data_IF_090629088952
#
_entry.id   IF_090629088952
#
_cell.length_a   1.000
_cell.length_b   1.000
_cell.length_c   1.000
_cell.angle_alpha   90.00
_cell.angle_beta   90.00
_cell.angle_gamma   90.00
#
_symmetry.space_group_name_H-M   'P 1'
#
loop_
_entity.id
_entity.type
_entity.pdbx_description
1 polymer ?
#
# COMPACT_ATOMS: atom_id res chain seq x y z
N UNK A 1 -11.28 -21.33 14.25
CA UNK A 1 -10.51 -19.70 13.42
C UNK A 1 -11.38 -18.80 14.62
N UNK A 2 -12.24 -18.49 15.94
CA UNK A 2 -12.39 -18.01 16.17
C UNK A 2 -11.07 -17.62 17.30
N UNK A 3 -10.75 -18.16 18.38
CA UNK A 3 -9.70 -18.14 18.63
C UNK A 3 -8.58 -17.85 18.37
N UNK A 4 -8.13 -17.50 17.19
CA UNK A 4 -6.68 -17.46 16.42
C UNK A 4 -7.18 -15.65 16.31
N UNK A 5 -8.71 -16.08 15.31
CA UNK A 5 -8.75 -14.05 15.63
C UNK A 5 -8.66 -13.24 16.89
N UNK A 6 -8.91 -13.77 17.92
CA UNK A 6 -8.29 -13.12 19.16
C UNK A 6 -6.86 -12.87 19.66
N UNK A 7 -6.14 -13.46 18.94
CA UNK A 7 -4.80 -13.59 19.71
C UNK A 7 -4.08 -12.86 18.38
N UNK A 8 -4.25 -12.20 17.68
CA UNK A 8 -3.78 -11.62 15.89
C UNK A 8 -3.80 -10.30 16.54
N UNK A 9 -2.02 -9.48 16.69
CA UNK A 9 -1.61 -8.57 16.97
C UNK A 9 -2.54 -7.44 15.87
N UNK A 10 -3.15 -6.38 16.59
CA UNK A 10 -4.03 -5.01 15.30
C UNK A 10 -2.85 -4.54 15.57
N UNK A 11 -2.44 -3.40 14.47
CA UNK A 11 -1.95 -2.53 14.13
C UNK A 11 -2.80 -1.23 14.96
N UNK A 12 -2.21 -0.62 15.51
CA UNK A 12 -2.73 0.71 16.09
C UNK A 12 -2.35 1.58 15.28
N UNK A 13 -4.01 2.71 14.59
CA UNK A 13 -3.92 3.05 13.31
C UNK A 13 -3.22 4.74 14.08
N UNK A 14 -2.45 5.35 13.17
CA UNK A 14 -1.89 6.82 13.34
C UNK A 14 -3.27 7.75 12.81
N UNK A 15 -3.49 8.75 13.98
CA UNK A 15 -4.67 9.77 14.11
C UNK A 15 -4.01 10.63 13.21
N UNK A 16 -2.75 10.93 12.65
CA UNK A 16 -2.44 11.78 12.24
C UNK A 16 -1.55 11.70 10.70
N UNK A 17 -2.28 10.49 10.30
CA UNK A 17 -1.71 9.97 8.73
C UNK A 17 -1.89 10.70 7.75
N UNK A 18 -1.22 12.16 6.99
CA UNK A 18 -0.88 12.25 6.16
C UNK A 18 -0.93 11.62 4.64
N UNK A 19 -2.38 11.85 4.03
CA UNK A 19 -2.69 11.16 2.46
C UNK A 19 -3.02 12.21 1.50
N UNK A 20 -2.17 13.54 1.91
CA UNK A 20 -1.47 14.54 0.98
C UNK A 20 -0.48 13.64 -0.55
N UNK A 21 -0.36 13.56 -1.62
CA UNK A 21 0.57 13.15 -2.29
C UNK A 21 1.93 13.20 -2.30
N UNK A 22 2.30 14.79 -1.87
CA UNK A 22 3.65 15.04 -1.06
C UNK A 22 4.28 13.80 -0.04
N UNK A 23 3.17 13.53 0.91
CA UNK A 23 3.44 13.12 2.38
C UNK A 23 3.34 11.52 1.51
N UNK A 24 2.97 11.04 0.61
CA UNK A 24 2.50 9.67 0.47
C UNK A 24 3.99 9.43 -0.35
N UNK A 25 4.28 10.42 -1.17
CA UNK A 25 5.28 9.60 -2.04
C UNK A 25 7.03 10.33 -1.24
N UNK A 26 6.82 11.12 -0.11
CA UNK A 26 8.14 11.29 0.40
C UNK A 26 7.86 9.53 1.15
N UNK A 27 7.19 9.38 1.95
CA UNK A 27 7.68 8.13 2.72
C UNK A 27 7.75 6.79 1.66
N UNK A 28 7.07 6.41 0.58
CA UNK A 28 6.99 5.69 -0.07
C UNK A 28 8.61 5.54 -1.59
N UNK A 29 8.65 6.81 -1.08
CA UNK A 29 9.66 6.65 -2.82
C UNK A 29 11.18 6.58 -2.19
N UNK A 30 12.12 5.42 -2.75
CA UNK A 30 13.47 5.80 -2.42
C UNK A 30 14.16 6.78 -2.16
N UNK A 31 14.79 7.10 -1.46
CA UNK A 31 15.58 8.33 -0.86
C UNK A 31 17.24 8.20 -1.87
N UNK A 32 17.51 7.32 -1.80
CA UNK A 32 18.69 6.85 -2.97
C UNK A 32 18.32 5.90 -4.41
N UNK A 33 18.96 6.58 -5.09
CA UNK A 33 18.78 6.32 -6.13
C UNK A 33 19.28 5.03 -6.70
N UNK A 34 18.07 4.02 -7.21
CA UNK A 34 17.83 3.15 -7.36
C UNK A 34 18.49 2.16 -8.46
N UNK A 35 19.63 1.49 -8.67
CA UNK A 35 19.94 0.92 -9.95
C UNK A 35 19.29 0.46 -10.92
N UNK A 36 19.25 0.46 -12.13
CA UNK A 36 18.36 0.56 -12.97
C UNK A 36 18.49 -1.19 -12.91
N UNK A 37 17.93 -1.91 -13.03
CA UNK A 37 17.89 -3.68 -13.09
C UNK A 37 17.39 -4.18 -14.97
N UNK A 38 17.13 -3.12 -15.25
CA UNK A 38 16.89 -3.74 -16.75
C UNK A 38 15.65 -4.35 -16.82
N UNK A 39 14.77 -4.98 -16.02
CA UNK A 39 13.73 -5.72 -16.32
C UNK A 39 12.48 -4.78 -15.31
N UNK A 40 11.14 -4.84 -15.52
CA UNK A 40 10.23 -4.94 -14.36
C UNK A 40 9.46 -5.90 -13.56
N UNK A 41 9.28 -5.95 -12.46
CA UNK A 41 8.29 -7.06 -11.51
C UNK A 41 6.83 -6.24 -11.54
N UNK A 42 5.97 -7.22 -11.44
CA UNK A 42 4.62 -6.95 -11.38
C UNK A 42 4.07 -8.01 -10.21
N UNK A 43 3.94 -6.88 -9.07
CA UNK A 43 3.00 -7.56 -7.92
C UNK A 43 1.36 -7.28 -7.88
N UNK A 44 0.84 -8.67 -7.57
CA UNK A 44 -0.39 -8.82 -7.21
C UNK A 44 -0.78 -8.69 -6.06
N UNK A 45 -1.41 -8.44 -4.88
CA UNK A 45 -2.00 -8.07 -3.84
C UNK A 45 -3.52 -8.25 -3.33
N UNK A 46 -4.35 -9.00 -2.66
CA UNK A 46 -5.32 -8.92 -1.97
C UNK A 46 -5.48 -8.60 -0.84
N UNK A 47 -6.25 -7.16 -0.52
CA UNK A 47 -6.13 -6.63 0.64
C UNK A 47 -7.38 -6.11 0.80
N UNK A 48 -7.34 -6.00 2.72
CA UNK A 48 -8.54 -5.65 3.04
C UNK A 48 -8.55 -4.75 4.52
N UNK A 49 -7.86 -4.16 5.06
CA UNK A 49 -6.89 -3.63 6.21
C UNK A 49 -5.92 -3.13 6.46
N UNK A 50 -5.61 -2.34 6.87
CA UNK A 50 -4.11 -2.41 7.83
C UNK A 50 -3.17 -1.82 6.71
N UNK A 51 -3.96 -0.11 6.44
CA UNK A 51 -3.28 0.85 5.27
C UNK A 51 -1.42 0.76 5.75
N UNK A 52 -1.53 1.16 6.87
CA UNK A 52 0.11 1.66 7.48
C UNK A 52 1.02 0.44 6.81
N UNK A 53 0.63 -0.58 7.24
CA UNK A 53 1.30 -1.41 6.82
C UNK A 53 1.71 -2.48 5.51
N UNK A 54 0.49 -1.79 4.37
CA UNK A 54 0.60 -1.97 3.30
C UNK A 54 1.80 -1.32 2.92
N UNK A 55 1.55 0.61 3.22
CA UNK A 55 1.98 1.28 2.32
C UNK A 55 3.96 0.90 2.85
N UNK A 56 3.89 0.69 3.96
CA UNK A 56 5.41 0.39 4.85
C UNK A 56 5.87 -0.85 3.97
N UNK A 57 5.28 -1.94 3.34
CA UNK A 57 5.61 -3.12 2.66
C UNK A 57 5.27 -2.88 1.37
N UNK A 58 5.54 -1.46 0.49
CA UNK A 58 5.42 -0.94 -0.50
C UNK A 58 6.45 -0.08 -0.45
N UNK A 59 7.11 0.55 0.49
CA UNK A 59 7.95 1.55 0.36
C UNK A 59 9.11 0.55 0.58
N UNK A 60 9.50 -0.85 1.49
CA UNK A 60 10.22 -1.18 1.49
C UNK A 60 10.53 -2.30 0.21
N UNK A 61 9.52 -2.69 -0.82
CA UNK A 61 9.96 -3.53 -2.24
C UNK A 61 9.89 -2.40 -3.01
N UNK A 62 9.68 -0.94 -2.89
CA UNK A 62 9.59 0.41 -4.16
C UNK A 62 10.65 0.25 -5.31
N UNK A 63 10.12 0.10 -6.26
CA UNK A 63 11.06 0.24 -7.66
C UNK A 63 10.11 0.92 -8.57
N UNK A 64 10.79 2.07 -9.06
CA UNK A 64 10.26 2.97 -10.44
C UNK A 64 10.51 2.03 -11.48
N UNK A 65 10.82 0.72 -11.37
CA UNK A 65 10.56 -0.46 -12.83
C UNK A 65 9.63 -1.16 -12.29
N UNK A 66 9.01 -1.12 -11.38
CA UNK A 66 7.96 -2.73 -10.55
C UNK A 66 6.61 -2.11 -11.07
N UNK A 67 5.47 -2.84 -10.94
CA UNK A 67 4.11 -2.11 -10.85
C UNK A 67 3.77 -3.32 -9.69
N UNK A 68 2.90 -2.34 -9.25
CA UNK A 68 2.25 -2.72 -8.12
C UNK A 68 0.49 -2.45 -8.31
N UNK A 69 -0.44 -3.84 -8.37
CA UNK A 69 -1.60 -4.20 -7.84
C UNK A 69 -2.33 -4.18 -7.32
N UNK A 70 -3.03 -3.58 -6.28
CA UNK A 70 -4.11 -4.07 -5.15
C UNK A 70 -5.18 -4.35 -5.25
N UNK A 71 -5.63 -5.74 -5.44
CA UNK A 71 -7.52 -6.07 -4.57
C UNK A 71 -7.72 -5.88 -3.55
N UNK A 72 -8.78 -4.35 -3.68
CA UNK A 72 -9.54 -4.18 -2.50
C UNK A 72 -10.80 -4.83 -1.98
N UNK A 73 -10.46 -5.63 -0.95
CA UNK A 73 -12.06 -6.26 -0.64
C UNK A 73 -13.06 -5.40 -0.66
N UNK A 74 -14.12 -5.90 -1.09
CA UNK A 74 -15.45 -4.94 -1.44
C UNK A 74 -16.25 -4.73 -0.03
N UNK A 75 -15.99 -5.46 1.28
CA UNK A 75 -16.37 -5.33 2.56
C UNK A 75 -15.50 -4.49 3.11
N UNK A 76 -14.20 -3.84 2.75
CA UNK A 76 -13.12 -3.30 3.66
C UNK A 76 -14.17 -2.19 3.78
N UNK A 77 -13.57 -1.15 4.82
CA UNK A 77 -14.29 0.38 5.35
C UNK A 77 -13.74 0.94 4.54
N UNK A 78 -14.63 1.93 4.65
CA UNK A 78 -14.78 3.60 3.47
C UNK A 78 -13.61 3.93 3.50
N UNK A 79 -13.19 4.30 4.62
CA UNK A 79 -11.49 4.71 5.23
C UNK A 79 -10.45 4.13 4.55
N UNK A 80 -10.27 2.62 4.56
CA UNK A 80 -9.36 2.12 4.12
C UNK A 80 -9.36 1.70 2.89
N UNK A 81 -10.37 1.80 1.92
CA UNK A 81 -10.55 2.31 0.50
C UNK A 81 -10.33 3.38 -0.05
N UNK A 82 -10.32 4.51 1.04
CA UNK A 82 -10.05 5.74 0.67
C UNK A 82 -8.60 5.97 0.45
N UNK A 83 -7.86 5.47 1.36
CA UNK A 83 -6.47 5.51 1.68
C UNK A 83 -5.95 4.54 0.40
N UNK A 84 -6.47 3.94 -0.04
CA UNK A 84 -5.60 2.89 -1.12
C UNK A 84 -5.73 3.95 -2.28
N UNK A 85 -6.90 3.85 -2.78
CA UNK A 85 -7.60 5.64 -3.74
C UNK A 85 -6.57 6.44 -3.44
N UNK A 86 -6.17 7.13 -2.80
CA UNK A 86 -5.39 8.35 -2.36
C UNK A 86 -4.00 7.51 -2.83
N UNK A 87 -3.72 6.46 -2.22
CA UNK A 87 -2.14 5.73 -2.47
C UNK A 87 -1.70 5.55 -3.81
N UNK A 88 -2.68 4.80 -4.41
CA UNK A 88 -2.86 4.52 -5.82
C UNK A 88 -3.09 6.08 -6.94
N UNK A 89 -3.76 6.87 -6.95
CA UNK A 89 -3.34 8.46 -7.53
C UNK A 89 -1.70 8.98 -7.21
N UNK A 90 -1.57 9.11 -6.06
CA UNK A 90 0.11 9.31 -5.66
C UNK A 90 0.98 8.93 -6.30
N UNK A 91 1.05 7.47 -6.60
CA UNK A 91 2.10 6.77 -7.24
C UNK A 91 1.80 6.31 -8.65
N UNK A 92 2.85 6.53 -9.98
CA UNK A 92 2.45 6.39 -11.16
C UNK A 92 2.30 4.84 -11.69
N UNK A 93 2.81 3.72 -10.51
CA UNK A 93 3.18 2.54 -10.92
C UNK A 93 2.09 1.81 -9.65
N UNK A 94 1.49 1.95 -9.40
CA UNK A 94 0.26 1.64 -8.20
C UNK A 94 -0.90 1.71 -9.02
N UNK A 95 -1.64 0.61 -8.89
CA UNK A 95 -3.01 0.45 -9.20
C UNK A 95 -3.99 -0.54 -8.42
N UNK A 96 -4.95 0.25 -8.61
CA UNK A 96 -6.17 -0.34 -8.13
C UNK A 96 -6.97 -1.23 -9.14
N UNK A 97 -7.21 -2.20 -8.31
CA UNK A 97 -8.73 -3.34 -9.42
C UNK A 97 -9.83 -3.25 -8.54
N UNK A 98 -10.91 -3.49 -9.28
CA UNK A 98 -12.16 -3.54 -8.75
C UNK A 98 -11.97 -5.21 -8.27
N UNK A 99 -12.49 -5.17 -7.03
CA UNK A 99 -13.07 -6.63 -5.94
C UNK A 99 -14.37 -6.71 -6.08
#
# INVERSE_FOLDING_TARGET
>A
MAEVARARIVLIESTLLDMECEAVRWRVFPRVKQQAIGYGIAFARIVHTDYEFLEEQLRVNYSPENHYCYNVDSKSSPTFKERMEKLSSCLPNVYLTDG
#
